data_IF_261758921626
#
_entry.id   IF_261758921626
#
_cell.length_a   1.000
_cell.length_b   1.000
_cell.length_c   1.000
_cell.angle_alpha   90.00
_cell.angle_beta   90.00
_cell.angle_gamma   90.00
#
_symmetry.space_group_name_H-M   'P 1'
#
loop_
_entity.id
_entity.type
_entity.pdbx_description
1 polymer ?
#
# COMPACT_ATOMS: atom_id res chain seq x y z
N UNK A 1 -20.88 10.92 11.37
CA UNK A 1 -19.36 11.75 10.75
C UNK A 1 -18.54 11.10 9.96
N UNK A 2 -18.28 12.14 9.35
CA UNK A 2 -17.42 11.76 8.75
C UNK A 2 -16.38 10.65 8.81
N UNK A 3 -15.59 9.88 7.70
CA UNK A 3 -14.66 8.74 7.99
C UNK A 3 -13.27 9.27 7.28
N UNK A 4 -11.87 9.40 8.02
CA UNK A 4 -11.05 9.75 7.24
C UNK A 4 -10.43 8.81 6.22
N UNK A 5 -10.47 9.09 5.25
CA UNK A 5 -9.62 7.86 4.04
C UNK A 5 -8.70 8.93 3.86
N UNK A 6 -7.49 7.89 3.86
CA UNK A 6 -6.01 8.61 3.56
C UNK A 6 -5.70 9.75 4.02
N UNK A 7 -6.09 10.38 5.12
CA UNK A 7 -5.84 12.39 5.66
C UNK A 7 -7.07 13.17 5.15
N UNK A 8 -7.83 12.66 4.79
CA UNK A 8 -9.08 13.18 3.89
C UNK A 8 -10.51 13.26 4.52
N UNK A 9 -11.58 13.56 4.76
CA UNK A 9 -12.47 13.15 5.64
C UNK A 9 -13.74 13.17 4.58
N UNK A 10 -14.42 12.05 4.24
CA UNK A 10 -15.28 11.16 3.53
C UNK A 10 -16.22 11.68 3.93
N UNK A 11 -17.84 11.19 3.17
CA UNK A 11 -18.66 11.31 3.53
C UNK A 11 -18.93 9.90 4.15
N UNK A 12 -19.44 9.44 5.19
CA UNK A 12 -19.98 7.75 6.01
C UNK A 12 -20.39 6.96 4.91
N UNK A 13 -21.33 7.33 3.45
CA UNK A 13 -22.49 6.28 3.06
C UNK A 13 -21.71 6.13 1.74
N UNK A 14 -20.32 6.61 1.42
CA UNK A 14 -19.15 5.85 0.69
C UNK A 14 -18.60 4.74 1.58
N UNK A 15 -19.17 4.39 2.29
CA UNK A 15 -18.31 3.27 2.62
C UNK A 15 -19.17 2.04 3.40
N UNK A 16 -19.03 0.97 3.25
CA UNK A 16 -19.78 0.22 3.48
C UNK A 16 -20.00 -0.02 5.25
N UNK A 17 -20.78 -0.34 5.88
CA UNK A 17 -21.09 -0.89 6.99
C UNK A 17 -20.64 -2.42 7.79
N UNK A 18 -20.88 -2.41 8.78
CA UNK A 18 -20.41 -3.67 8.87
C UNK A 18 -21.36 -5.05 8.99
N UNK A 19 -23.04 -4.21 8.91
CA UNK A 19 -23.99 -5.38 8.67
C UNK A 19 -23.95 -5.53 7.30
N UNK A 20 -23.64 -4.45 6.60
CA UNK A 20 -23.45 -5.01 4.99
C UNK A 20 -22.46 -6.13 4.89
N UNK A 21 -21.20 -6.04 5.26
CA UNK A 21 -20.06 -6.75 5.44
C UNK A 21 -20.13 -8.38 5.71
N UNK A 22 -21.15 -8.30 6.35
CA UNK A 22 -21.42 -9.63 7.47
C UNK A 22 -22.61 -10.43 6.36
N UNK A 23 -23.56 -9.63 5.68
CA UNK A 23 -24.58 -10.02 4.57
C UNK A 23 -23.77 -10.66 3.52
N UNK A 24 -22.72 -9.86 2.80
CA UNK A 24 -21.89 -10.31 1.88
C UNK A 24 -21.03 -11.58 2.06
N UNK A 25 -20.69 -11.53 3.55
CA UNK A 25 -19.65 -12.32 3.77
C UNK A 25 -20.66 -14.08 3.82
N UNK A 26 -21.82 -13.41 4.09
CA UNK A 26 -23.10 -14.97 4.14
C UNK A 26 -23.61 -15.57 2.91
N UNK A 27 -22.89 -14.92 1.74
CA UNK A 27 -23.26 -15.11 0.38
C UNK A 27 -22.27 -16.55 -0.35
N UNK A 28 -21.22 -16.19 0.33
CA UNK A 28 -20.38 -17.82 0.24
C UNK A 28 -19.33 -17.29 -1.15
N UNK A 29 -20.05 -16.35 -1.70
CA UNK A 29 -19.51 -15.72 -2.98
C UNK A 29 -18.17 -14.45 -3.27
N UNK A 30 -17.62 -13.68 -2.04
CA UNK A 30 -16.78 -12.79 -1.45
C UNK A 30 -16.09 -13.39 -0.44
N UNK A 31 -14.27 -13.08 -0.96
CA UNK A 31 -13.40 -13.37 0.37
C UNK A 31 -13.00 -11.96 0.56
N UNK A 32 -13.56 -11.53 1.99
CA UNK A 32 -13.34 -10.35 3.07
C UNK A 32 -11.76 -10.20 3.35
N UNK A 33 -11.08 -9.54 2.50
CA UNK A 33 -9.55 -9.51 2.61
C UNK A 33 -9.06 -7.84 3.65
N UNK A 34 -8.43 -8.36 4.69
CA UNK A 34 -7.89 -7.28 5.00
C UNK A 34 -7.28 -6.00 4.24
N UNK A 35 -7.01 -4.65 4.60
CA UNK A 35 -6.50 -3.57 4.01
C UNK A 35 -6.58 -2.68 4.95
N UNK A 36 -5.43 -2.73 5.85
CA UNK A 36 -5.18 -2.63 7.14
C UNK A 36 -6.61 -2.16 8.20
N UNK A 37 -6.28 -1.66 9.22
CA UNK A 37 -7.08 -1.46 10.17
C UNK A 37 -7.19 0.69 10.06
N UNK A 38 -5.93 1.02 10.01
CA UNK A 38 -5.80 2.74 9.81
C UNK A 38 -4.69 3.13 9.78
N UNK A 39 -3.97 2.17 8.46
CA UNK A 39 -2.69 2.35 8.19
C UNK A 39 -2.49 2.61 6.57
N UNK A 40 -3.58 3.19 6.03
CA UNK A 40 -4.05 4.08 4.63
C UNK A 40 -3.89 5.01 4.48
N UNK A 41 -2.59 5.74 4.93
CA UNK A 41 -2.18 7.17 4.63
C UNK A 41 -0.97 7.15 3.99
N UNK A 42 -0.48 8.41 3.75
CA UNK A 42 1.03 8.77 3.69
C UNK A 42 1.99 9.61 5.32
N UNK A 43 2.73 8.79 5.65
CA UNK A 43 3.54 9.09 6.75
C UNK A 43 4.64 9.76 6.17
N UNK A 44 5.38 10.67 7.37
CA UNK A 44 6.38 11.52 6.60
C UNK A 44 7.23 10.09 6.67
N UNK A 45 8.28 9.95 5.99
CA UNK A 45 9.26 9.02 5.39
C UNK A 45 11.00 9.52 5.93
N UNK A 46 11.26 11.18 5.96
CA UNK A 46 12.58 11.37 6.00
C UNK A 46 12.24 12.89 6.62
N UNK A 47 13.80 13.18 6.58
CA UNK A 47 13.73 14.49 7.32
C UNK A 47 13.76 15.83 6.21
N UNK A 48 13.54 15.07 5.10
CA UNK A 48 13.44 16.22 3.66
C UNK A 48 12.21 16.53 3.37
N UNK A 49 11.04 15.59 4.06
CA UNK A 49 9.54 15.94 4.00
C UNK A 49 8.40 15.24 3.48
N UNK A 50 9.43 13.81 2.96
CA UNK A 50 8.96 13.17 2.13
C UNK A 50 7.91 12.12 2.42
N UNK A 51 6.49 12.24 1.80
CA UNK A 51 5.39 10.82 2.44
C UNK A 51 5.27 9.76 1.43
N UNK A 52 5.46 8.68 2.10
CA UNK A 52 5.51 7.28 1.40
C UNK A 52 3.74 6.49 3.02
N UNK A 53 3.66 5.26 2.03
CA UNK A 53 2.68 4.36 2.59
C UNK A 53 2.61 4.10 3.95
N UNK A 54 2.19 4.03 4.68
CA UNK A 54 2.40 4.22 6.07
C UNK A 54 2.57 2.99 6.45
N UNK A 55 2.28 2.00 6.13
CA UNK A 55 1.82 0.37 6.16
C UNK A 55 3.54 -0.08 5.85
N UNK A 56 3.96 0.62 4.89
CA UNK A 56 5.32 0.15 4.16
C UNK A 56 6.79 0.65 5.15
N UNK A 57 6.40 1.71 5.81
CA UNK A 57 7.94 2.60 6.00
C UNK A 57 7.99 2.70 7.35
N UNK A 58 8.92 3.25 8.37
CA UNK A 58 9.15 3.48 9.47
C UNK A 58 9.53 4.23 9.72
N UNK A 59 8.18 5.44 10.10
CA UNK A 59 7.94 6.97 10.03
C UNK A 59 8.93 8.02 10.42
N UNK A 60 9.08 8.67 10.06
CA UNK A 60 10.45 10.02 10.58
C UNK A 60 9.38 11.03 11.16
N UNK A 61 9.87 10.88 12.72
CA UNK A 61 9.40 11.89 13.68
C UNK A 61 10.27 13.50 13.48
N UNK A 62 9.64 14.64 12.68
CA UNK A 62 10.55 15.79 12.82
C UNK A 62 10.89 16.28 13.95
N UNK A 63 10.22 15.79 15.46
CA UNK A 63 10.78 16.75 16.53
C UNK A 63 10.25 15.52 18.00
N UNK A 64 11.61 14.96 17.92
CA UNK A 64 12.64 15.08 17.94
C UNK A 64 13.95 14.80 16.93
N UNK A 65 13.40 14.38 15.79
CA UNK A 65 14.47 14.12 14.68
C UNK A 65 14.84 13.01 14.93
N UNK A 66 14.05 11.79 14.88
CA UNK A 66 14.21 10.61 14.39
C UNK A 66 13.28 9.85 13.73
N UNK A 67 13.87 8.47 13.26
CA UNK A 67 13.05 7.39 12.89
C UNK A 67 12.26 6.86 13.96
N UNK A 68 10.79 6.63 13.84
CA UNK A 68 10.89 5.13 14.43
C UNK A 68 11.36 4.00 14.41
N UNK A 69 11.75 3.50 15.14
CA UNK A 69 12.91 2.36 15.70
C UNK A 69 12.27 1.07 15.14
N UNK A 70 12.64 -0.09 15.15
CA UNK A 70 11.87 -1.56 14.83
C UNK A 70 11.01 -1.81 15.46
N UNK A 71 11.35 -2.07 17.49
CA UNK A 71 10.41 -2.21 18.37
C UNK A 71 9.11 -1.29 17.85
N UNK A 72 9.36 -0.19 17.65
CA UNK A 72 8.08 0.79 17.80
C UNK A 72 7.29 0.10 16.32
N UNK A 73 7.86 0.45 15.15
CA UNK A 73 7.30 -0.14 14.04
C UNK A 73 6.63 -1.58 14.20
N UNK A 74 7.22 -2.67 14.77
CA UNK A 74 6.63 -3.91 14.78
C UNK A 74 5.62 -3.67 16.00
N UNK A 75 5.37 -2.79 16.85
CA UNK A 75 4.48 -2.69 17.35
C UNK A 75 3.16 -1.53 17.08
N UNK A 76 3.26 -1.08 16.11
CA UNK A 76 2.70 -0.40 15.47
C UNK A 76 1.74 -1.17 14.39
N UNK A 77 2.78 -1.80 13.66
CA UNK A 77 1.82 -2.65 12.24
C UNK A 77 1.60 -3.71 13.53
N UNK A 78 2.38 -4.48 14.26
CA UNK A 78 1.35 -5.77 15.02
C UNK A 78 0.08 -5.16 15.98
N UNK A 79 0.12 -4.06 16.01
CA UNK A 79 -1.44 -3.49 16.64
C UNK A 79 -2.59 -3.44 15.25
N UNK A 80 -1.93 -2.28 14.37
CA UNK A 80 -2.82 -2.78 12.83
C UNK A 80 -3.41 -3.74 12.39
N UNK A 81 -2.68 -4.52 12.18
CA UNK A 81 -2.69 -6.08 11.46
C UNK A 81 -3.86 -6.50 12.73
N UNK A 82 -3.52 -6.43 14.16
CA UNK A 82 -4.46 -7.97 14.78
C UNK A 82 -5.43 -6.74 15.27
N UNK A 83 -5.81 -5.55 14.96
CA UNK A 83 -6.92 -5.04 15.08
C UNK A 83 -8.19 -5.25 14.03
N UNK A 84 -7.40 -4.91 12.52
CA UNK A 84 -8.32 -5.44 11.41
C UNK A 84 -8.63 -6.99 11.28
N UNK A 85 -7.59 -7.92 11.97
CA UNK A 85 -7.93 -9.55 11.77
C UNK A 85 -9.20 -9.42 12.47
N UNK A 86 -8.78 -9.07 13.82
CA UNK A 86 -10.40 -9.67 15.03
C UNK A 86 -11.34 -8.60 14.45
N UNK A 87 -11.56 -7.34 13.86
CA UNK A 87 -12.98 -6.56 13.27
C UNK A 87 -13.49 -7.63 12.19
N UNK A 88 -12.68 -8.15 11.28
CA UNK A 88 -13.35 -9.05 10.35
C UNK A 88 -14.02 -10.12 10.93
N UNK A 89 -13.20 -10.99 11.93
CA UNK A 89 -13.23 -12.02 12.39
C UNK A 89 -14.77 -12.10 13.04
N UNK A 90 -14.85 -10.91 14.16
CA UNK A 90 -16.42 -10.45 14.72
C UNK A 90 -17.63 -10.80 13.53
N UNK A 91 -17.21 -9.96 12.87
CA UNK A 91 -18.17 -9.38 11.64
C UNK A 91 -18.57 -11.03 10.80
N UNK A 92 -17.44 -11.54 10.16
CA UNK A 92 -17.85 -12.79 8.92
C UNK A 92 -17.59 -13.96 9.99
N UNK A 93 -17.40 -14.48 11.06
CA UNK A 93 -16.97 -15.11 12.05
C UNK A 93 -15.55 -16.63 11.29
N UNK A 94 -14.88 -15.70 10.20
CA UNK A 94 -13.50 -16.42 10.14
C UNK A 94 -12.49 -15.23 9.98
N UNK A 95 -11.25 -15.75 10.33
CA UNK A 95 -10.24 -14.92 10.48
C UNK A 95 -9.51 -14.56 9.02
N UNK A 96 -9.35 -13.24 8.10
CA UNK A 96 -9.13 -13.11 7.00
C UNK A 96 -7.65 -13.39 6.59
N UNK A 97 -7.43 -14.44 5.23
CA UNK A 97 -6.40 -14.80 4.57
C UNK A 97 -5.52 -14.07 3.93
N UNK A 98 -6.52 -12.84 3.17
CA UNK A 98 -5.98 -11.98 2.21
C UNK A 98 -5.42 -10.49 2.77
N UNK A 99 -3.81 -10.31 2.46
CA UNK A 99 -3.77 -9.00 2.92
C UNK A 99 -3.77 -8.01 0.97
N UNK A 100 -4.11 -6.51 1.75
CA UNK A 100 -4.33 -5.75 0.28
C UNK A 100 -3.45 -5.10 0.55
N UNK A 101 -2.44 -4.51 0.12
CA UNK A 101 -1.15 -3.40 0.75
C UNK A 101 -2.13 -1.85 0.21
N UNK A 102 -2.24 -0.90 0.91
CA UNK A 102 -2.44 0.78 0.55
C UNK A 102 -1.73 1.21 -0.16
N UNK A 103 -2.33 1.57 -1.60
CA UNK A 103 -1.10 1.74 -2.64
C UNK A 103 -0.33 1.09 -3.82
N UNK A 104 -0.66 -0.46 -2.95
CA UNK A 104 0.47 -1.36 -3.14
C UNK A 104 1.38 -1.38 -2.51
N UNK A 105 2.04 -1.06 -2.10
CA UNK A 105 3.08 -0.78 -1.71
C UNK A 105 3.55 -2.30 -0.48
N UNK A 106 4.81 -2.79 -1.07
CA UNK A 106 4.84 -3.89 0.05
C UNK A 106 6.10 -3.09 1.08
N UNK A 107 6.00 -3.70 1.89
CA UNK A 107 7.21 -3.31 3.05
C UNK A 107 7.33 -5.22 4.09
N UNK A 108 8.67 -5.58 4.00
CA UNK A 108 8.86 -6.76 4.25
C UNK A 108 8.85 -6.93 5.65
N UNK A 109 8.64 -6.12 6.81
CA UNK A 109 8.60 -6.15 8.38
C UNK A 109 6.79 -6.17 7.97
N UNK A 110 6.37 -5.51 7.44
CA UNK A 110 4.75 -5.70 7.68
C UNK A 110 4.62 -6.85 7.29
N UNK A 111 4.87 -7.67 6.00
CA UNK A 111 4.48 -8.73 5.35
C UNK A 111 4.68 -10.10 6.14
N UNK A 112 6.25 -10.00 7.20
CA UNK A 112 6.26 -10.45 8.32
C UNK A 112 4.96 -10.70 9.20
N UNK A 113 4.65 -9.48 9.66
CA UNK A 113 3.91 -9.25 10.51
C UNK A 113 2.65 -9.90 10.38
N UNK A 114 2.04 -9.70 8.80
CA UNK A 114 0.42 -10.19 8.22
C UNK A 114 0.75 -11.58 7.96
N UNK A 115 1.94 -12.42 8.17
CA UNK A 115 2.24 -13.70 7.77
C UNK A 115 2.26 -14.58 9.38
N UNK A 116 2.74 -13.95 10.69
CA UNK A 116 2.76 -14.31 11.78
C UNK A 116 1.26 -14.30 12.34
N UNK A 117 0.04 -13.56 11.66
CA UNK A 117 -1.08 -13.34 11.89
C UNK A 117 -2.10 -14.28 10.94
N UNK A 118 -1.24 -14.87 10.02
CA UNK A 118 -1.97 -16.01 9.29
C UNK A 118 -2.89 -16.00 8.13
N UNK A 119 -2.10 -14.58 7.35
CA UNK A 119 -2.52 -14.17 6.04
C UNK A 119 -1.32 -15.55 4.92
N UNK A 120 -2.09 -15.32 4.30
CA UNK A 120 -1.73 -16.31 3.42
C UNK A 120 -1.54 -16.13 1.96
N UNK A 121 -1.70 -14.84 1.70
CA UNK A 121 -1.76 -14.16 0.10
C UNK A 121 -1.97 -12.69 0.35
N UNK A 122 -0.76 -12.11 -0.32
CA UNK A 122 -0.57 -10.29 -0.31
C UNK A 122 -0.55 -10.38 -1.45
N UNK A 123 -1.66 -8.88 -1.84
CA UNK A 123 -1.81 -8.44 -3.32
C UNK A 123 -1.51 -6.69 -3.29
N UNK A 124 -0.39 -6.27 -3.89
CA UNK A 124 0.48 -5.74 -4.48
C UNK A 124 -0.17 -4.54 -5.84
N UNK A 125 0.32 -3.79 -6.24
CA UNK A 125 0.23 -3.36 -7.66
C UNK A 125 1.25 -3.02 -8.49
N UNK A 126 2.62 -4.18 -8.18
CA UNK A 126 3.41 -4.52 -8.48
C UNK A 126 2.40 -4.83 -10.44
N UNK A 127 3.56 -4.99 -11.47
CA UNK A 127 3.70 -5.17 -12.66
C UNK A 127 3.76 -6.64 -12.49
N UNK A 128 3.29 -7.40 -14.45
CA UNK A 128 3.51 -9.09 -13.89
C UNK A 128 2.58 -10.00 -13.51
N UNK A 129 2.20 -10.74 -13.69
CA UNK A 129 1.13 -12.01 -13.71
C UNK A 129 1.67 -12.51 -12.38
N UNK A 130 0.28 -12.76 -11.75
CA UNK A 130 0.09 -13.64 -10.50
C UNK A 130 0.88 -15.09 -10.78
N UNK A 131 1.41 -15.58 -9.86
CA UNK A 131 1.60 -16.57 -9.76
C UNK A 131 1.63 -17.30 -8.08
N UNK A 132 0.99 -18.46 -8.25
CA UNK A 132 0.97 -19.67 -7.01
C UNK A 132 2.22 -20.03 -6.33
N UNK A 133 3.28 -20.25 -6.83
CA UNK A 133 4.54 -20.01 -6.22
C UNK A 133 4.87 -18.58 -5.02
N UNK A 134 3.95 -17.53 -5.59
CA UNK A 134 4.67 -16.15 -4.77
C UNK A 134 3.48 -15.95 -4.50
N UNK A 135 2.68 -16.56 -3.53
CA UNK A 135 1.23 -15.77 -3.14
C UNK A 135 1.54 -14.44 -2.14
N UNK A 136 2.81 -14.26 -1.47
CA UNK A 136 2.79 -13.37 -0.81
C UNK A 136 3.27 -11.85 -1.09
N UNK A 137 3.33 -11.71 -2.42
CA UNK A 137 3.30 -10.68 -3.09
C UNK A 137 3.02 -11.18 -4.40
N UNK A 138 1.66 -10.63 -4.90
CA UNK A 138 1.09 -11.33 -5.87
C UNK A 138 0.64 -9.28 -6.69
N UNK A 139 1.11 -9.81 -8.17
CA UNK A 139 0.48 -8.25 -8.93
C UNK A 139 -0.67 -8.53 -8.68
N UNK A 140 -1.22 -7.39 -9.55
CA UNK A 140 -2.51 -7.18 -9.56
C UNK A 140 -2.85 -5.69 -10.59
N UNK A 141 -3.47 -5.91 -11.99
CA UNK A 141 -3.76 -4.83 -12.38
C UNK A 141 -4.59 -4.06 -11.50
N UNK A 142 -4.13 -2.42 -11.99
CA UNK A 142 -4.83 -1.50 -11.31
C UNK A 142 -5.66 -0.68 -12.60
N UNK A 143 -7.08 -0.77 -12.49
CA UNK A 143 -7.96 -0.21 -13.09
C UNK A 143 -7.83 1.35 -12.38
N UNK A 144 -7.93 2.35 -13.13
CA UNK A 144 -8.10 3.81 -13.46
C UNK A 144 -8.79 4.27 -13.94
N UNK A 145 -9.71 5.35 -13.08
CA UNK A 145 -10.72 6.10 -13.52
C UNK A 145 -11.82 5.31 -14.35
N UNK A 146 -12.20 5.44 -15.64
CA UNK A 146 -13.69 4.68 -16.63
C UNK A 146 -12.62 4.43 -17.71
N UNK A 147 -12.03 3.31 -17.57
CA UNK A 147 -11.08 3.40 -19.17
C UNK A 147 -11.82 2.42 -20.29
N UNK A 148 -11.79 3.34 -21.51
CA UNK A 148 -12.60 2.61 -22.66
C UNK A 148 -12.39 1.18 -22.67
N UNK A 149 -13.03 0.49 -23.58
CA UNK A 149 -13.25 -0.63 -23.47
C UNK A 149 -12.24 -1.34 -24.04
N UNK A 150 -11.39 -0.66 -25.26
CA UNK A 150 -10.21 -1.12 -25.64
C UNK A 150 -8.55 -1.40 -24.64
N UNK A 151 -8.47 0.18 -24.07
CA UNK A 151 -7.18 0.37 -23.31
C UNK A 151 -7.51 -0.32 -22.42
N UNK A 152 -8.99 -1.15 -21.91
CA UNK A 152 -9.15 -2.00 -20.89
C UNK A 152 -8.60 -3.70 -21.37
N UNK A 153 -8.97 -3.79 -22.61
CA UNK A 153 -9.06 -5.40 -23.44
C UNK A 153 -7.08 -5.14 -23.47
N UNK A 154 -6.73 -4.45 -23.97
CA UNK A 154 -5.14 -4.24 -23.98
C UNK A 154 -4.49 -4.74 -22.63
N UNK A 155 -4.80 -3.90 -21.62
CA UNK A 155 -4.09 -4.04 -19.93
C UNK A 155 -3.71 -5.60 -19.51
N UNK A 156 -4.82 -6.08 -20.13
CA UNK A 156 -5.06 -7.71 -19.57
C UNK A 156 -3.62 -8.61 -20.54
N UNK A 157 -3.04 -8.16 -21.76
CA UNK A 157 -1.71 -8.94 -22.60
C UNK A 157 -0.72 -8.17 -22.12
N UNK A 158 -0.95 -6.68 -21.36
CA UNK A 158 -0.32 -6.01 -20.92
C UNK A 158 0.72 -6.69 -19.61
N UNK A 159 0.38 -7.33 -19.00
CA UNK A 159 0.47 -7.90 -17.47
C UNK A 159 1.69 -8.82 -17.87
N UNK A 160 0.75 -9.98 -18.64
CA UNK A 160 2.65 -10.71 -19.32
C UNK A 160 3.51 -10.83 -19.77
N UNK A 161 3.46 -8.94 -20.31
CA UNK A 161 4.59 -8.53 -21.54
C UNK A 161 5.84 -8.46 -20.51
N UNK A 162 6.86 -8.75 -21.20
CA UNK A 162 8.53 -8.68 -20.33
C UNK A 162 8.92 -7.17 -21.02
N UNK A 163 8.73 -5.68 -20.38
CA UNK A 163 8.65 -4.55 -21.47
C UNK A 163 9.97 -4.27 -21.28
N UNK A 164 10.59 -3.96 -22.70
CA UNK A 164 12.18 -3.19 -22.49
C UNK A 164 12.18 -2.70 -21.88
N UNK A 165 13.31 -2.71 -20.88
CA UNK A 165 13.82 -1.58 -19.52
C UNK A 165 14.76 -0.43 -20.34
N UNK A 166 14.29 0.34 -20.11
CA UNK A 166 15.24 1.54 -20.52
C UNK A 166 16.05 1.96 -18.72
N UNK A 167 17.53 1.97 -19.18
CA UNK A 167 18.38 1.98 -17.53
C UNK A 167 18.95 3.64 -17.88
N UNK A 168 18.92 4.48 -16.37
CA UNK A 168 19.55 5.44 -16.38
C UNK A 168 20.37 5.52 -15.27
N UNK A 169 21.48 5.45 -15.09
CA UNK A 169 22.36 6.04 -13.78
C UNK A 169 22.43 7.24 -13.02
N UNK A 170 21.87 7.66 -12.10
CA UNK A 170 21.53 8.80 -11.65
C UNK A 170 22.98 8.49 -10.55
N UNK A 171 23.91 9.76 -10.19
CA UNK A 171 24.48 9.81 -9.32
C UNK A 171 23.98 11.11 -8.08
N UNK A 172 24.21 10.54 -7.38
CA UNK A 172 23.48 11.56 -6.26
C UNK A 172 24.18 12.81 -5.60
N UNK A 173 25.86 12.60 -5.94
CA UNK A 173 26.47 13.57 -5.73
C UNK A 173 26.27 14.87 -6.80
N UNK A 174 25.69 14.52 -7.69
CA UNK A 174 25.55 15.54 -8.84
C UNK A 174 24.04 16.06 -8.59
N UNK A 175 23.17 15.57 -8.04
CA UNK A 175 21.65 15.86 -7.47
C UNK A 175 22.03 16.18 -6.37
N UNK A 176 22.19 16.70 -5.58
CA UNK A 176 22.83 17.22 -3.78
C UNK A 176 23.07 18.62 -3.70
N UNK A 177 22.35 19.51 -2.90
CA UNK A 177 22.84 20.90 -2.95
C UNK A 177 22.66 21.38 -1.57
N UNK A 178 23.49 21.89 -0.27
CA UNK A 178 23.01 22.01 0.23
C UNK A 178 21.77 23.04 0.54
N UNK A 179 21.40 23.84 -0.47
CA UNK A 179 20.04 24.11 -0.33
C UNK A 179 18.94 23.41 -0.85
N UNK A 180 17.71 22.95 -0.10
CA UNK A 180 16.92 21.55 -0.12
C UNK A 180 15.66 22.32 -1.23
N UNK A 181 15.68 23.77 -1.54
CA UNK A 181 15.39 24.07 -2.81
C UNK A 181 16.10 23.81 -4.21
N UNK A 182 17.19 24.04 -4.17
CA UNK A 182 18.13 23.38 -5.32
C UNK A 182 18.21 22.41 -5.46
N UNK A 183 18.44 21.28 -4.49
CA UNK A 183 18.08 20.18 -4.67
C UNK A 183 16.77 19.22 -5.37
N UNK A 184 15.58 20.53 -5.01
CA UNK A 184 14.26 19.93 -5.94
C UNK A 184 14.19 20.27 -7.49
N UNK A 185 14.61 21.63 -7.84
CA UNK A 185 15.40 21.72 -8.92
C UNK A 185 15.85 21.00 -9.70
N UNK A 186 17.09 20.47 -8.71
CA UNK A 186 18.07 19.38 -9.80
C UNK A 186 16.83 17.97 -9.77
N UNK A 187 16.46 17.59 -9.09
CA UNK A 187 15.30 16.48 -9.40
C UNK A 187 14.35 16.72 -10.15
N UNK A 188 13.98 17.98 -10.38
CA UNK A 188 12.53 18.37 -11.50
C UNK A 188 13.76 18.73 -13.01
N UNK A 189 14.62 18.62 -12.87
CA UNK A 189 15.66 18.96 -14.14
C UNK A 189 15.55 16.79 -14.77
N UNK A 190 15.71 16.19 -13.58
CA UNK A 190 16.30 14.99 -13.68
C UNK A 190 15.17 14.09 -14.04
N UNK A 191 13.87 14.27 -13.43
CA UNK A 191 12.26 13.83 -14.12
C UNK A 191 12.04 14.33 -15.36
N UNK A 192 12.47 15.43 -16.27
CA UNK A 192 12.11 16.13 -17.28
C UNK A 192 12.90 15.60 -18.64
N UNK A 193 14.34 14.59 -17.62
CA UNK A 193 15.21 14.49 -18.64
C UNK A 193 15.28 13.40 -19.65
N UNK A 194 14.23 12.41 -20.05
CA UNK A 194 13.12 11.56 -20.16
C UNK A 194 12.29 10.84 -20.99
#
# INVERSE_FOLDING_TARGET
>A
MPVDFGGSPEARDRFLTWDQIREISRSGLVEIAAHTNASHYGALANPQGNTEPAAAIRAYNAQPRQYETEAQFNARMGRDVAAITEKIRRVTGHAPRVWVWPYGAEGGSTLRIAGEHGYQLALTLEDGAGRLSRLMSTPRLLLSSDPALKPFANSGGGMEANPFMRGAHVDLDYVYDPDPAQTDRNLGELATAW
#
